data_IF_392063214971
#
_entry.id   IF_392063214971
#
_cell.length_a   1.000
_cell.length_b   1.000
_cell.length_c   1.000
_cell.angle_alpha   90.00
_cell.angle_beta   90.00
_cell.angle_gamma   90.00
#
_symmetry.space_group_name_H-M   'P 1'
#
loop_
_entity.id
_entity.type
_entity.pdbx_description
1 polymer ?
#
# COMPACT_ATOMS: atom_id res chain seq x y z
N UNK A 1 -18.21 7.46 75.63
CA UNK A 1 -17.45 7.07 74.40
C UNK A 1 -18.40 5.78 73.59
N UNK A 2 -19.14 4.98 73.99
CA UNK A 2 -19.61 4.01 73.43
C UNK A 2 -21.09 4.63 72.02
N UNK A 3 -21.87 5.90 73.06
CA UNK A 3 -22.69 6.41 72.27
C UNK A 3 -22.01 7.14 70.61
N UNK A 4 -21.15 7.75 71.37
CA UNK A 4 -20.78 9.22 70.48
C UNK A 4 -19.98 8.11 69.10
N UNK A 5 -19.53 7.08 69.29
CA UNK A 5 -18.63 5.97 68.48
C UNK A 5 -19.82 5.67 67.10
N UNK A 6 -20.77 5.28 67.95
CA UNK A 6 -22.06 4.58 67.01
C UNK A 6 -22.83 5.78 66.14
N UNK A 7 -23.13 7.16 66.87
CA UNK A 7 -23.46 8.47 65.86
C UNK A 7 -22.59 8.79 64.89
N UNK A 8 -21.16 8.75 64.88
CA UNK A 8 -20.57 9.30 64.41
C UNK A 8 -19.94 7.77 63.13
N UNK A 9 -20.57 6.56 63.12
CA UNK A 9 -20.37 5.08 62.04
C UNK A 9 -21.81 5.44 61.64
N UNK A 10 -23.14 6.14 62.00
CA UNK A 10 -24.07 6.25 61.04
C UNK A 10 -24.37 7.21 60.29
N UNK A 11 -23.27 8.35 60.68
CA UNK A 11 -23.26 10.03 59.74
C UNK A 11 -22.20 9.14 58.94
N UNK A 12 -21.74 8.57 58.83
CA UNK A 12 -20.45 7.61 57.64
C UNK A 12 -21.10 7.19 56.99
N UNK A 13 -22.06 6.78 56.85
CA UNK A 13 -23.03 5.49 56.22
C UNK A 13 -24.57 6.53 55.78
N UNK A 14 -24.82 7.41 55.43
CA UNK A 14 -25.68 8.27 55.26
C UNK A 14 -25.34 8.78 53.87
N UNK A 15 -23.97 9.61 53.70
CA UNK A 15 -23.01 10.19 53.20
C UNK A 15 -23.01 9.56 51.07
N UNK A 16 -23.36 8.37 51.16
CA UNK A 16 -23.39 7.54 50.06
C UNK A 16 -24.18 7.67 49.15
N UNK A 17 -25.45 8.54 49.06
CA UNK A 17 -26.08 9.04 47.98
C UNK A 17 -26.42 10.01 47.70
N UNK A 18 -25.50 10.60 46.83
CA UNK A 18 -25.70 12.06 46.24
C UNK A 18 -24.90 12.03 44.82
N UNK A 19 -24.66 11.34 43.91
CA UNK A 19 -24.59 11.66 42.62
C UNK A 19 -24.21 10.22 41.48
N UNK A 20 -25.10 9.26 41.19
CA UNK A 20 -25.41 9.20 40.17
C UNK A 20 -25.92 10.45 39.30
N UNK A 21 -25.28 11.45 38.58
CA UNK A 21 -25.54 12.00 37.21
C UNK A 21 -25.80 10.76 36.30
N UNK A 22 -27.19 10.89 35.87
CA UNK A 22 -27.17 10.21 34.55
C UNK A 22 -25.70 9.84 33.51
N UNK A 23 -25.36 9.07 33.73
CA UNK A 23 -23.96 8.60 33.08
C UNK A 23 -24.66 8.64 31.32
N UNK A 24 -25.00 9.62 31.00
CA UNK A 24 -25.22 9.58 29.49
C UNK A 24 -23.76 9.19 28.73
N UNK A 25 -24.55 7.43 28.08
CA UNK A 25 -23.62 6.89 27.41
C UNK A 25 -22.89 8.03 26.56
N UNK A 26 -21.73 7.86 26.64
CA UNK A 26 -21.00 9.61 25.81
C UNK A 26 -21.04 9.73 24.75
N UNK A 27 -21.58 10.56 24.27
CA UNK A 27 -22.04 11.43 23.16
C UNK A 27 -20.75 11.18 21.96
N UNK A 28 -19.72 10.75 22.55
CA UNK A 28 -18.15 10.70 22.02
C UNK A 28 -18.34 9.32 21.32
N UNK A 29 -18.86 8.10 21.23
CA UNK A 29 -18.61 6.74 20.82
C UNK A 29 -19.41 6.79 19.25
N UNK A 30 -20.20 7.94 18.98
CA UNK A 30 -20.91 7.90 17.97
C UNK A 30 -19.78 8.81 16.97
N UNK A 31 -19.11 8.40 16.45
CA UNK A 31 -18.37 9.82 15.55
C UNK A 31 -19.18 9.86 14.16
N UNK A 32 -19.01 10.77 13.94
CA UNK A 32 -19.50 12.10 12.75
C UNK A 32 -19.17 10.89 11.62
N UNK A 33 -20.04 10.39 10.59
CA UNK A 33 -19.96 9.95 8.85
C UNK A 33 -18.77 10.93 8.30
N UNK A 34 -17.75 10.11 7.94
CA UNK A 34 -16.29 11.01 7.31
C UNK A 34 -16.23 10.26 5.98
N UNK A 35 -15.54 10.92 5.26
CA UNK A 35 -15.30 10.59 4.07
C UNK A 35 -14.22 9.88 4.33
N UNK A 36 -13.81 8.74 3.23
CA UNK A 36 -13.06 7.56 3.32
C UNK A 36 -11.66 7.91 3.45
N UNK A 37 -10.46 7.25 4.50
CA UNK A 37 -9.66 8.14 4.44
C UNK A 37 -8.36 7.52 3.07
N UNK A 38 -7.36 8.67 2.67
CA UNK A 38 -6.81 8.75 1.56
C UNK A 38 -5.66 7.45 2.12
N UNK A 39 -5.40 6.95 0.98
CA UNK A 39 -4.17 5.98 1.35
C UNK A 39 -2.55 6.74 0.67
N UNK A 40 -1.65 6.44 1.34
CA UNK A 40 -0.45 7.07 1.03
C UNK A 40 -0.43 6.20 -0.85
N UNK A 41 -0.62 5.15 -1.26
CA UNK A 41 -0.95 4.51 -2.50
C UNK A 41 -1.85 5.33 -3.36
N UNK A 42 -3.11 6.01 -2.42
CA UNK A 42 -4.17 6.91 -3.32
C UNK A 42 -2.94 7.96 -3.57
N UNK A 43 -2.70 8.59 -3.35
CA UNK A 43 -1.71 10.37 -2.68
C UNK A 43 -0.51 9.73 -4.20
N UNK A 44 -0.12 8.60 -4.00
CA UNK A 44 0.84 8.39 -5.24
C UNK A 44 0.29 8.06 -6.45
N UNK A 45 -0.70 7.90 -6.32
CA UNK A 45 -1.47 7.31 -7.94
C UNK A 45 -2.44 8.96 -8.53
N UNK A 46 -2.27 9.57 -7.73
CA UNK A 46 -2.80 11.39 -8.31
C UNK A 46 -1.92 11.67 -8.12
N UNK A 47 -0.70 11.36 -7.52
CA UNK A 47 0.25 12.49 -8.02
C UNK A 47 1.25 12.17 -9.40
N UNK A 48 0.67 11.13 -10.25
CA UNK A 48 1.01 10.61 -11.76
C UNK A 48 0.76 12.02 -12.69
N UNK A 49 1.84 11.96 -13.28
CA UNK A 49 1.77 12.87 -14.68
C UNK A 49 0.12 12.49 -15.58
N UNK A 50 0.03 13.36 -16.36
CA UNK A 50 -1.31 13.02 -17.35
C UNK A 50 -0.52 11.34 -18.40
N UNK A 51 -1.27 11.06 -18.58
CA UNK A 51 -1.55 10.34 -19.91
C UNK A 51 -1.20 10.95 -20.86
N UNK A 52 -0.67 10.32 -22.34
CA UNK A 52 -0.65 11.24 -23.74
C UNK A 52 -1.53 11.04 -24.09
N UNK A 53 -2.68 10.53 -23.95
CA UNK A 53 -3.66 9.84 -24.68
C UNK A 53 -4.30 8.81 -23.29
N UNK A 54 -5.87 9.53 -23.23
CA UNK A 54 -6.40 8.82 -22.15
C UNK A 54 -6.68 7.41 -22.97
N UNK A 55 -6.64 6.38 -21.77
CA UNK A 55 -7.06 4.82 -22.38
C UNK A 55 -7.86 4.40 -21.89
N UNK A 56 -9.04 4.14 -22.64
CA UNK A 56 -10.39 3.68 -22.52
C UNK A 56 -10.41 2.21 -22.25
N UNK A 57 -11.08 1.79 -21.22
CA UNK A 57 -10.91 0.47 -20.72
C UNK A 57 -11.95 0.10 -19.67
N UNK A 58 -12.29 -1.36 -19.55
CA UNK A 58 -13.75 -1.58 -18.98
C UNK A 58 -13.33 -3.02 -17.86
N UNK A 59 -13.85 -3.11 -16.80
CA UNK A 59 -13.73 -3.94 -15.64
C UNK A 59 -15.13 -4.57 -15.50
N UNK A 60 -15.04 -5.87 -16.15
CA UNK A 60 -16.19 -6.79 -15.55
C UNK A 60 -16.32 -7.00 -14.49
N UNK A 61 -15.49 -7.53 -13.82
CA UNK A 61 -15.13 -7.88 -12.34
C UNK A 61 -14.15 -8.54 -11.68
N UNK A 62 -13.76 -8.32 -10.10
CA UNK A 62 -12.82 -8.03 -9.47
C UNK A 62 -13.05 -9.02 -8.48
N UNK A 63 -12.86 -10.34 -8.34
CA UNK A 63 -13.60 -10.90 -7.17
C UNK A 63 -12.31 -11.45 -6.45
N UNK A 64 -12.61 -12.16 -4.77
CA UNK A 64 -12.18 -12.62 -3.77
C UNK A 64 -11.88 -14.56 -4.24
N UNK A 65 -11.06 -14.65 -4.97
CA UNK A 65 -10.52 -15.93 -5.42
C UNK A 65 -9.73 -16.71 -3.96
N UNK A 66 -9.43 -16.56 -3.10
CA UNK A 66 -9.04 -16.78 -2.04
C UNK A 66 -9.75 -17.67 -0.81
N UNK A 67 -10.91 -17.58 -1.04
CA UNK A 67 -12.11 -18.57 -0.43
C UNK A 67 -11.89 -18.58 0.68
N UNK A 68 -11.09 -17.58 1.84
CA UNK A 68 -11.09 -17.43 3.21
C UNK A 68 -12.18 -16.85 4.36
N UNK A 69 -12.25 -17.25 5.02
CA UNK A 69 -13.45 -16.70 6.38
C UNK A 69 -12.42 -16.27 7.14
N UNK A 70 -13.09 -15.26 7.93
CA UNK A 70 -12.50 -14.93 9.62
C UNK A 70 -12.24 -16.17 10.27
N UNK A 71 -11.09 -16.21 10.90
CA UNK A 71 -11.01 -16.75 11.83
C UNK A 71 -11.72 -16.85 12.82
N UNK A 72 -12.28 -17.66 13.58
CA UNK A 72 -12.92 -18.00 15.39
C UNK A 72 -14.35 -19.14 14.75
N UNK A 73 -14.52 -19.32 15.97
CA UNK A 73 -15.73 -20.62 16.35
C UNK A 73 -17.06 -19.88 15.40
N UNK A 74 -17.47 -18.77 15.93
CA UNK A 74 -18.99 -18.05 15.52
C UNK A 74 -18.63 -17.72 14.16
N UNK A 75 -17.78 -17.56 13.22
CA UNK A 75 -17.38 -16.27 12.39
C UNK A 75 -16.91 -17.50 10.84
N UNK A 76 -17.53 -18.34 11.14
CA UNK A 76 -17.50 -19.47 9.46
C UNK A 76 -18.13 -19.07 8.38
N UNK A 77 -19.25 -18.07 7.90
CA UNK A 77 -19.64 -17.38 7.15
C UNK A 77 -19.29 -16.31 6.61
N UNK A 78 -18.10 -15.35 7.63
CA UNK A 78 -17.85 -14.32 7.38
C UNK A 78 -16.58 -14.43 6.31
N UNK A 79 -16.70 -13.83 5.26
CA UNK A 79 -15.45 -13.54 4.61
C UNK A 79 -14.40 -13.10 4.87
N UNK A 80 -12.84 -13.44 4.93
CA UNK A 80 -11.76 -12.61 5.51
C UNK A 80 -11.72 -11.38 4.66
N UNK A 81 -12.05 -11.74 3.31
CA UNK A 81 -12.03 -10.40 2.37
C UNK A 81 -13.19 -9.69 1.38
N UNK A 82 -12.69 -8.89 1.28
CA UNK A 82 -14.37 -7.68 0.79
C UNK A 82 -14.32 -8.20 -0.60
N UNK A 83 -16.23 -8.70 -0.79
CA UNK A 83 -16.40 -8.84 -2.03
C UNK A 83 -16.49 -7.46 -2.90
N UNK A 84 -16.24 -6.20 -2.63
CA UNK A 84 -16.21 -5.08 -2.89
C UNK A 84 -15.23 -4.76 -3.97
N UNK A 85 -14.61 -6.19 -4.48
CA UNK A 85 -12.90 -5.69 -5.04
C UNK A 85 -13.33 -4.60 -6.46
N UNK A 86 -14.28 -5.21 -7.10
CA UNK A 86 -14.77 -3.87 -9.00
C UNK A 86 -14.95 -2.78 -8.49
N UNK A 87 -15.29 -2.25 -7.59
CA UNK A 87 -15.52 -0.75 -6.81
C UNK A 87 -14.35 -0.33 -6.37
N UNK A 88 -13.57 -0.67 -6.11
CA UNK A 88 -12.44 -0.49 -5.07
C UNK A 88 -11.08 -0.41 -6.28
N UNK A 89 -11.35 -1.32 -7.18
CA UNK A 89 -10.47 -1.15 -8.53
C UNK A 89 -10.83 0.10 -9.50
N UNK A 90 -11.79 0.27 -10.09
CA UNK A 90 -12.57 1.53 -10.25
C UNK A 90 -12.89 2.66 -10.15
N UNK A 91 -12.57 2.50 -8.81
CA UNK A 91 -12.37 4.04 -7.85
C UNK A 91 -10.57 4.52 -8.26
N UNK A 92 -9.80 3.24 -8.10
CA UNK A 92 -8.26 3.49 -8.13
C UNK A 92 -7.74 3.77 -9.47
N UNK A 93 -8.97 3.07 -10.52
CA UNK A 93 -8.33 3.89 -11.87
C UNK A 93 -8.66 4.86 -12.20
N UNK A 94 -10.26 5.60 -11.57
CA UNK A 94 -10.33 6.86 -11.83
C UNK A 94 -9.27 8.05 -10.91
N UNK A 95 -8.72 7.40 -9.68
CA UNK A 95 -8.02 8.72 -9.06
C UNK A 95 -6.45 8.58 -9.55
N UNK A 96 -6.24 8.01 -10.42
CA UNK A 96 -4.53 7.72 -11.59
C UNK A 96 -4.90 8.73 -11.99
N UNK A 97 -3.56 10.04 -11.55
CA UNK A 97 -3.32 11.51 -12.01
C UNK A 97 -4.29 12.45 -12.31
N UNK A 98 -5.39 12.07 -11.22
CA UNK A 98 -6.43 12.44 -11.15
C UNK A 98 -7.58 12.32 -12.62
N UNK A 99 -8.20 11.57 -12.71
CA UNK A 99 -8.67 11.36 -13.71
C UNK A 99 -8.12 11.63 -15.66
N UNK A 100 -7.03 11.45 -15.06
CA UNK A 100 -6.24 12.06 -16.60
C UNK A 100 -5.34 10.49 -16.97
N UNK A 101 -5.93 9.33 -16.44
CA UNK A 101 -5.15 8.31 -17.12
C UNK A 101 -5.93 7.14 -18.01
N UNK A 102 -7.37 6.86 -17.24
CA UNK A 102 -8.31 6.38 -17.74
C UNK A 102 -9.88 6.41 -17.88
N UNK A 103 -10.03 6.63 -18.76
CA UNK A 103 -11.99 6.45 -19.35
C UNK A 103 -12.17 4.90 -18.49
N UNK A 104 -13.04 4.57 -17.82
CA UNK A 104 -13.35 3.41 -17.06
C UNK A 104 -15.10 3.49 -17.82
N UNK A 105 -15.18 2.00 -18.71
CA UNK A 105 -16.37 2.12 -18.85
C UNK A 105 -17.02 0.79 -17.80
N UNK A 106 -18.45 1.18 -17.39
CA UNK A 106 -19.75 0.37 -16.88
C UNK A 106 -19.68 -0.84 -18.18
N UNK A 107 -19.25 -1.81 -17.14
CA UNK A 107 -19.64 -3.56 -17.56
C UNK A 107 -20.25 -4.04 -16.45
N UNK A 108 -20.14 -4.33 -15.72
CA UNK A 108 -20.39 -4.79 -14.62
C UNK A 108 -22.13 -5.17 -14.33
N UNK A 109 -22.70 -4.11 -14.46
CA UNK A 109 -23.98 -3.20 -14.59
C UNK A 109 -24.55 -3.14 -15.92
N UNK A 110 -24.15 -3.68 -16.61
CA UNK A 110 -24.24 -3.43 -18.69
C UNK A 110 -25.91 -3.34 -18.56
N UNK A 111 -26.51 -4.49 -18.16
CA UNK A 111 -28.38 -4.55 -18.20
C UNK A 111 -28.43 -3.39 -17.57
N UNK A 112 -28.41 -3.00 -16.42
CA UNK A 112 -29.52 -1.84 -16.12
C UNK A 112 -29.24 -0.50 -16.94
N UNK A 113 -27.78 -0.96 -17.36
CA UNK A 113 -27.26 0.97 -18.05
C UNK A 113 -28.07 0.20 -19.65
N UNK A 114 -28.47 -1.18 -19.96
CA UNK A 114 -29.13 -1.07 -21.53
C UNK A 114 -30.93 -0.76 -21.26
N UNK A 115 -31.06 -1.45 -20.06
CA UNK A 115 -32.42 -1.28 -19.74
C UNK A 115 -32.63 0.50 -19.64
N UNK A 116 -32.35 0.89 -19.09
CA UNK A 116 -32.13 2.41 -18.81
C UNK A 116 -32.31 3.13 -20.59
N UNK A 117 -31.12 2.84 -21.02
CA UNK A 117 -30.92 3.07 -22.64
C UNK A 117 -32.26 3.03 -23.67
N UNK A 118 -32.60 1.66 -23.21
CA UNK A 118 -34.05 1.32 -23.74
C UNK A 118 -35.13 1.69 -23.84
N UNK A 119 -35.46 2.75 -22.40
CA UNK A 119 -36.42 3.44 -22.09
C UNK A 119 -36.17 4.84 -22.38
N UNK A 120 -34.90 5.24 -22.36
CA UNK A 120 -34.73 6.45 -23.26
C UNK A 120 -35.09 6.36 -24.72
N UNK A 121 -34.75 5.69 -25.32
CA UNK A 121 -35.34 5.17 -26.99
C UNK A 121 -36.53 5.46 -27.03
N UNK A 122 -37.36 4.34 -25.89
CA UNK A 122 -38.70 4.43 -25.94
C UNK A 122 -39.29 6.23 -26.24
N UNK A 123 -39.17 6.57 -24.97
CA UNK A 123 -39.72 8.29 -24.86
C UNK A 123 -39.12 9.16 -25.92
N UNK A 124 -37.78 8.98 -26.54
CA UNK A 124 -37.45 10.04 -27.72
C UNK A 124 -38.14 9.37 -29.27
N UNK A 125 -38.84 8.03 -28.98
CA UNK A 125 -39.75 7.79 -30.74
C UNK A 125 -40.67 8.20 -30.32
N UNK A 126 -41.68 8.13 -28.99
CA UNK A 126 -43.00 8.77 -28.55
C UNK A 126 -43.38 10.29 -28.31
N UNK A 127 -41.91 11.07 -27.97
CA UNK A 127 -41.94 12.23 -28.29
C UNK A 127 -41.62 13.07 -29.07
N UNK A 128 -42.39 14.12 -30.06
CA UNK A 128 -41.86 14.72 -30.55
C UNK A 128 -42.06 16.61 -29.76
N UNK A 129 -41.15 17.41 -30.55
CA UNK A 129 -41.00 18.72 -29.79
C UNK A 129 -41.90 19.32 -30.21
N UNK A 130 -41.78 20.43 -29.21
CA UNK A 130 -43.20 21.54 -30.09
C UNK A 130 -43.21 21.82 -31.10
N UNK A 131 -42.10 21.69 -32.25
CA UNK A 131 -42.01 22.03 -33.75
C UNK A 131 -42.18 21.07 -34.66
N UNK A 132 -42.95 19.65 -33.72
CA UNK A 132 -42.99 18.19 -34.55
C UNK A 132 -41.74 17.55 -34.82
N UNK A 133 -40.87 18.05 -34.74
CA UNK A 133 -39.57 16.84 -35.00
C UNK A 133 -39.30 15.95 -33.66
N UNK A 134 -38.56 14.83 -34.16
CA UNK A 134 -38.51 13.60 -32.79
C UNK A 134 -37.43 13.82 -32.30
N UNK A 135 -36.76 13.85 -31.20
CA UNK A 135 -36.06 13.55 -30.70
C UNK A 135 -34.75 12.78 -31.39
N UNK A 136 -33.48 13.33 -30.90
CA UNK A 136 -32.29 12.11 -31.69
C UNK A 136 -31.87 11.16 -31.37
N UNK A 137 -31.86 10.21 -31.79
CA UNK A 137 -31.55 8.42 -31.74
C UNK A 137 -30.27 8.90 -30.18
N UNK A 138 -29.97 7.85 -29.43
CA UNK A 138 -29.02 8.13 -28.22
C UNK A 138 -27.51 7.60 -29.72
N UNK A 139 -26.79 7.85 -29.12
CA UNK A 139 -25.14 7.78 -29.64
C UNK A 139 -24.98 6.40 -29.19
N UNK A 140 -23.79 5.47 -29.66
CA UNK A 140 -23.31 4.43 -29.43
C UNK A 140 -22.72 3.97 -28.02
N UNK A 141 -22.99 3.64 -27.41
CA UNK A 141 -21.91 2.96 -26.60
C UNK A 141 -20.24 3.00 -26.45
N UNK A 142 -19.33 3.88 -26.15
CA UNK A 142 -17.83 3.49 -26.42
C UNK A 142 -17.63 2.32 -26.06
N UNK A 143 -16.68 1.46 -27.18
CA UNK A 143 -16.43 0.55 -26.97
C UNK A 143 -14.91 0.82 -26.14
N UNK A 144 -14.35 -0.52 -25.44
CA UNK A 144 -13.32 -0.33 -24.63
C UNK A 144 -11.99 -0.77 -25.97
N UNK A 145 -10.97 -0.34 -25.61
CA UNK A 145 -9.57 -1.15 -26.23
C UNK A 145 -9.22 -1.95 -25.35
N UNK A 146 -9.25 -1.97 -24.15
CA UNK A 146 -8.73 -2.66 -22.87
C UNK A 146 -9.32 -3.16 -21.92
N UNK A 147 -9.12 -4.54 -21.72
CA UNK A 147 -10.12 -5.55 -20.36
C UNK A 147 -8.93 -5.30 -19.59
N UNK A 148 -9.41 -5.06 -18.37
CA UNK A 148 -8.86 -5.43 -17.14
C UNK A 148 -9.37 -6.51 -16.67
N UNK A 149 -8.78 -7.33 -16.10
CA UNK A 149 -9.12 -8.26 -15.33
C UNK A 149 -8.00 -9.14 -14.15
N UNK A 150 -8.81 -9.45 -13.44
CA UNK A 150 -7.75 -10.04 -11.95
C UNK A 150 -8.54 -10.42 -11.03
N UNK A 151 -7.92 -10.47 -9.62
CA UNK A 151 -8.70 -10.54 -8.14
C UNK A 151 -8.02 -10.41 -7.21
N UNK A 152 -8.28 -10.86 -6.24
CA UNK A 152 -7.67 -10.73 -4.81
C UNK A 152 -7.27 -12.25 -4.75
N UNK A 153 -5.68 -13.07 -4.76
CA UNK A 153 -5.83 -14.32 -5.14
C UNK A 153 -5.40 -15.08 -3.95
N UNK A 154 -4.85 -14.13 -3.17
CA UNK A 154 -4.05 -14.41 -2.15
C UNK A 154 -4.98 -13.89 -0.78
N UNK A 155 -5.30 -14.74 0.31
CA UNK A 155 -4.90 -13.98 1.98
C UNK A 155 -4.67 -15.03 2.88
N UNK A 156 -3.63 -14.84 3.54
CA UNK A 156 -2.50 -15.66 4.43
C UNK A 156 -2.26 -14.88 5.52
N UNK A 157 -3.01 -15.69 6.90
CA UNK A 157 -2.88 -15.14 8.42
C UNK A 157 -2.02 -16.04 9.62
N UNK A 158 -0.81 -15.40 9.41
CA UNK A 158 0.20 -16.54 10.03
C UNK A 158 0.39 -15.74 11.30
N UNK A 159 0.31 -16.53 12.72
CA UNK A 159 0.82 -16.23 13.64
C UNK A 159 1.93 -16.62 13.81
N UNK A 160 2.40 -15.63 14.66
CA UNK A 160 4.12 -15.26 14.84
C UNK A 160 4.95 -15.16 15.99
N UNK A 161 5.28 -15.97 16.63
CA UNK A 161 5.54 -16.06 17.87
C UNK A 161 7.54 -14.91 18.44
N UNK A 162 7.54 -14.29 19.01
CA UNK A 162 8.71 -13.96 19.72
C UNK A 162 9.92 -13.25 18.14
N UNK A 163 11.02 -13.33 18.45
CA UNK A 163 12.09 -13.43 17.24
C UNK A 163 12.27 -11.97 17.15
N UNK A 164 12.98 -11.74 15.64
CA UNK A 164 13.42 -10.16 15.13
C UNK A 164 11.97 -9.18 15.25
N UNK A 165 10.95 -9.83 14.99
CA UNK A 165 10.19 -8.71 13.94
C UNK A 165 8.82 -8.61 15.65
N UNK A 166 9.50 -9.68 16.94
CA UNK A 166 8.98 -8.98 18.03
C UNK A 166 9.71 -7.35 18.49
N UNK A 167 10.66 -7.31 18.12
CA UNK A 167 12.07 -6.02 18.78
C UNK A 167 11.06 -4.43 17.81
N UNK A 168 11.21 -5.27 16.41
CA UNK A 168 10.96 -4.41 15.24
C UNK A 168 8.96 -3.90 15.39
N UNK A 169 8.60 -4.70 15.82
CA UNK A 169 7.26 -4.47 16.66
C UNK A 169 6.77 -3.72 17.80
N UNK A 170 8.16 -3.40 18.58
CA UNK A 170 8.11 -2.87 20.03
C UNK A 170 7.83 -3.38 20.80
N UNK A 171 6.91 -5.60 20.77
CA UNK A 171 6.69 -6.34 21.77
C UNK A 171 7.55 -6.89 22.04
N UNK A 172 7.23 -6.82 23.46
CA UNK A 172 7.88 -8.09 24.04
C UNK A 172 8.46 -8.98 23.83
N UNK A 173 9.79 -9.77 24.19
CA UNK A 173 10.32 -10.92 23.44
C UNK A 173 9.92 -12.02 23.17
N UNK A 174 8.67 -12.58 24.13
CA UNK A 174 7.23 -13.47 24.80
C UNK A 174 6.35 -13.11 23.71
N UNK A 175 5.82 -11.87 23.02
CA UNK A 175 4.86 -11.50 22.80
C UNK A 175 4.77 -12.58 20.80
N UNK A 176 2.81 -12.53 21.20
CA UNK A 176 2.44 -13.08 20.13
C UNK A 176 2.34 -11.82 19.13
N UNK A 177 2.41 -12.02 17.51
CA UNK A 177 1.75 -11.20 17.03
C UNK A 177 1.38 -11.93 15.41
N UNK A 178 0.69 -11.39 14.99
CA UNK A 178 -0.28 -11.98 13.40
C UNK A 178 0.22 -11.58 12.70
N UNK A 179 0.60 -11.78 11.48
CA UNK A 179 0.81 -10.91 10.06
C UNK A 179 -0.16 -11.57 9.07
N UNK A 180 -0.72 -10.49 8.31
CA UNK A 180 -1.91 -11.14 7.18
C UNK A 180 -1.44 -10.78 6.15
N UNK A 181 -1.28 -10.84 4.83
CA UNK A 181 -0.92 -10.71 3.71
C UNK A 181 -2.04 -10.99 2.78
N UNK A 182 -2.11 -9.63 2.32
CA UNK A 182 -3.17 -9.79 0.83
C UNK A 182 -2.06 -9.40 -0.62
N UNK A 183 -2.83 -10.73 -1.65
CA UNK A 183 -1.93 -10.27 -2.88
C UNK A 183 -3.11 -10.27 -4.20
N UNK A 184 -2.77 -9.57 -4.93
CA UNK A 184 -3.27 -8.82 -5.83
C UNK A 184 -2.64 -9.15 -7.46
N UNK A 185 -3.73 -9.82 -8.03
CA UNK A 185 -3.42 -9.80 -9.69
C UNK A 185 -4.08 -9.12 -9.77
N UNK A 186 -3.25 -8.16 -11.42
CA UNK A 186 -3.77 -7.21 -11.84
C UNK A 186 -3.75 -7.47 -13.67
N UNK A 187 -4.36 -7.73 -14.79
CA UNK A 187 -3.77 -7.84 -16.14
C UNK A 187 -4.23 -7.05 -16.82
N UNK A 188 -3.54 -6.46 -18.21
CA UNK A 188 -4.50 -6.05 -19.22
C UNK A 188 -4.40 -6.68 -20.52
N UNK A 189 -5.68 -6.98 -20.74
CA UNK A 189 -5.93 -7.92 -22.07
C UNK A 189 -6.65 -6.76 -23.27
N UNK A 190 -5.90 -6.77 -24.22
CA UNK A 190 -6.58 -6.35 -25.70
C UNK A 190 -7.74 -6.57 -25.98
N UNK A 191 -8.82 -5.64 -26.50
CA UNK A 191 -9.87 -6.74 -26.93
C UNK A 191 -9.79 -7.15 -28.12
N UNK A 192 -8.96 -6.23 -28.74
CA UNK A 192 -9.12 -7.27 -30.59
C UNK A 192 -7.82 -8.13 -30.32
N UNK A 193 -7.26 -8.34 -30.28
CA UNK A 193 -6.45 -9.64 -30.27
C UNK A 193 -6.78 -10.97 -29.49
N UNK A 194 -7.14 -10.50 -27.57
CA UNK A 194 -7.20 -11.54 -27.02
C UNK A 194 -5.53 -11.40 -26.17
N UNK A 195 -4.79 -10.73 -26.65
CA UNK A 195 -3.47 -10.64 -26.17
C UNK A 195 -3.64 -10.60 -24.36
N UNK A 196 -2.76 -10.90 -23.21
CA UNK A 196 -2.48 -10.01 -22.00
C UNK A 196 -1.10 -9.80 -22.45
N UNK A 197 -1.10 -8.43 -22.04
CA UNK A 197 -0.43 -7.22 -22.68
C UNK A 197 0.78 -7.28 -21.72
N UNK A 198 0.17 -6.95 -20.43
CA UNK A 198 0.82 -7.03 -19.09
C UNK A 198 0.23 -7.35 -18.10
N UNK A 199 0.50 -7.98 -17.02
CA UNK A 199 0.79 -8.58 -15.82
C UNK A 199 1.46 -8.29 -14.64
N UNK A 200 0.77 -7.76 -13.45
CA UNK A 200 0.93 -7.47 -12.27
C UNK A 200 0.48 -8.15 -11.27
N UNK A 201 1.57 -8.60 -10.51
CA UNK A 201 0.89 -8.60 -8.67
C UNK A 201 1.45 -7.72 -7.75
N UNK A 202 0.76 -7.90 -6.92
CA UNK A 202 1.31 -6.81 -5.89
C UNK A 202 0.60 -7.38 -4.46
N UNK A 203 1.47 -7.13 -3.35
CA UNK A 203 1.12 -7.76 -1.80
C UNK A 203 0.96 -6.79 -1.18
N UNK A 204 0.22 -6.40 0.11
CA UNK A 204 0.28 -5.59 1.16
C UNK A 204 0.33 -6.88 2.34
N UNK A 205 0.93 -6.56 3.58
CA UNK A 205 1.41 -7.20 4.39
C UNK A 205 0.75 -6.23 5.63
N UNK A 206 -0.02 -6.57 6.68
CA UNK A 206 -0.62 -6.04 7.93
C UNK A 206 0.14 -7.02 9.04
N UNK A 207 0.47 -6.35 9.98
CA UNK A 207 0.98 -7.05 10.93
C UNK A 207 -0.26 -5.99 12.65
N UNK A 208 -0.31 -7.03 13.35
CA UNK A 208 -1.40 -7.33 14.57
C UNK A 208 -0.47 -7.98 15.51
N UNK A 209 -0.70 -7.55 16.93
CA UNK A 209 -0.14 -8.31 18.22
C UNK A 209 -1.40 -8.45 19.35
N UNK A 210 -1.11 -9.52 20.00
CA UNK A 210 -2.19 -10.31 20.53
C UNK A 210 -2.40 -9.73 21.75
N UNK A 211 -3.22 -9.22 22.41
CA UNK A 211 -3.11 -8.28 23.78
C UNK A 211 -3.94 -9.74 24.69
N UNK A 212 -3.34 -9.80 26.17
CA UNK A 212 -3.98 -10.62 26.65
C UNK A 212 -5.62 -10.87 26.79
N UNK A 213 -6.23 -11.88 26.71
CA UNK A 213 -7.64 -12.39 26.51
C UNK A 213 -7.84 -12.99 25.11
N UNK A 214 -6.96 -13.00 23.95
CA UNK A 214 -7.45 -13.23 22.38
C UNK A 214 -7.62 -12.53 21.87
N UNK A 215 -7.95 -10.87 21.81
CA UNK A 215 -8.38 -9.63 20.90
C UNK A 215 -6.81 -9.24 20.21
N UNK A 216 -7.12 -9.08 19.16
CA UNK A 216 -6.21 -8.56 18.20
C UNK A 216 -5.81 -7.29 17.88
N UNK A 217 -4.94 -6.39 18.51
CA UNK A 217 -4.38 -5.11 18.13
C UNK A 217 -3.92 -5.00 16.86
N UNK A 218 -4.02 -4.16 15.88
CA UNK A 218 -3.33 -3.74 14.55
C UNK A 218 -2.48 -2.64 14.43
N UNK A 219 -1.29 -3.04 14.10
CA UNK A 219 0.05 -1.76 14.56
C UNK A 219 0.29 -1.46 12.89
N UNK A 220 0.03 0.13 12.77
CA UNK A 220 0.10 0.70 11.82
C UNK A 220 1.68 1.11 11.78
N UNK A 221 2.47 1.19 10.65
CA UNK A 221 4.20 1.39 10.82
C UNK A 221 4.10 3.13 10.36
N UNK A 222 3.80 3.75 10.82
CA UNK A 222 4.54 5.13 10.67
C UNK A 222 4.86 5.74 11.92
N UNK A 223 5.99 5.89 12.15
CA UNK A 223 6.42 6.38 13.57
C UNK A 223 6.10 5.75 15.23
N UNK A 224 7.19 4.44 15.61
CA UNK A 224 7.18 3.98 16.43
C UNK A 224 8.49 4.61 17.08
N UNK A 225 9.11 5.50 17.35
CA UNK A 225 9.99 5.87 18.17
C UNK A 225 10.08 7.54 18.43
N UNK A 226 9.20 7.55 19.32
CA UNK A 226 9.78 8.77 20.08
C UNK A 226 8.24 9.17 21.36
N UNK A 227 8.79 8.49 22.52
CA UNK A 227 7.90 8.63 23.51
C UNK A 227 7.05 7.75 24.09
N UNK A 228 7.10 7.45 25.22
CA UNK A 228 6.59 6.45 25.76
C UNK A 228 4.90 7.04 26.01
N UNK A 229 4.07 7.21 24.51
CA UNK A 229 2.56 6.30 24.39
C UNK A 229 2.55 5.96 23.16
N UNK A 230 2.62 4.41 22.92
CA UNK A 230 2.03 3.55 22.18
C UNK A 230 0.98 3.84 21.62
N UNK A 231 0.62 4.73 20.78
CA UNK A 231 -1.20 4.64 19.84
C UNK A 231 -0.76 3.96 18.61
N UNK A 232 -0.94 2.53 18.62
CA UNK A 232 -1.03 1.71 17.83
C UNK A 232 -2.17 2.11 17.24
N UNK A 233 -2.27 2.34 15.56
CA UNK A 233 -3.43 2.30 14.39
C UNK A 233 -3.40 0.99 13.97
N UNK A 234 -4.97 0.68 14.31
CA UNK A 234 -5.42 -0.28 13.82
C UNK A 234 -5.41 -0.16 12.08
N UNK A 235 -4.75 -1.12 11.21
CA UNK A 235 -4.50 -0.54 9.78
C UNK A 235 -5.79 -1.92 9.20
N UNK A 236 -7.21 -1.58 9.16
CA UNK A 236 -8.32 -2.23 8.60
C UNK A 236 -7.75 -3.11 7.91
N UNK A 237 -8.03 -4.63 7.59
CA UNK A 237 -8.26 -5.49 6.41
C UNK A 237 -8.65 -5.25 5.24
N UNK A 238 -9.51 -4.47 5.12
CA UNK A 238 -10.39 -3.88 4.00
C UNK A 238 -9.47 -2.79 3.51
N UNK A 239 -8.48 -1.78 4.48
CA UNK A 239 -7.58 -1.04 4.11
C UNK A 239 -6.39 -1.48 3.41
N UNK A 240 -5.93 -2.92 3.64
CA UNK A 240 -4.82 -3.32 2.92
C UNK A 240 -5.01 -3.84 1.97
N UNK A 241 -6.15 -4.39 1.49
CA UNK A 241 -6.97 -4.92 -0.05
C UNK A 241 -7.29 -3.50 -0.50
N UNK A 242 -7.79 -2.88 -0.05
CA UNK A 242 -7.46 -1.29 -1.07
C UNK A 242 -5.97 -0.65 -1.57
N UNK A 243 -5.11 -0.77 -0.37
CA UNK A 243 -3.77 -0.49 -1.38
C UNK A 243 -3.02 -1.17 -1.91
N UNK A 244 -3.47 -2.77 -2.03
CA UNK A 244 -2.89 -3.75 -2.86
C UNK A 244 -3.79 -3.27 -4.40
N UNK A 245 -4.81 -3.33 -4.19
CA UNK A 245 -5.40 -2.84 -5.87
C UNK A 245 -5.14 -1.74 -5.93
N UNK A 246 -4.54 -0.52 -5.43
CA UNK A 246 -4.13 0.89 -5.71
C UNK A 246 -2.70 0.59 -6.28
N UNK A 247 -2.21 -0.19 -5.33
CA UNK A 247 -0.58 -0.71 -5.99
C UNK A 247 -0.52 -1.14 -7.10
N UNK A 248 -1.92 -2.30 -7.43
CA UNK A 248 -1.80 -3.02 -8.70
C UNK A 248 -1.98 -2.06 -9.89
N UNK A 249 -3.07 -0.77 -9.62
CA UNK A 249 -3.17 -0.16 -10.97
C UNK A 249 -1.81 0.62 -11.21
N UNK A 250 -1.01 1.28 -9.52
CA UNK A 250 0.19 1.93 -10.11
C UNK A 250 1.37 1.18 -10.90
N UNK A 251 1.50 0.02 -10.35
CA UNK A 251 2.06 -0.89 -10.92
C UNK A 251 1.92 -1.29 -12.31
N UNK A 252 0.89 -1.54 -12.91
CA UNK A 252 0.26 -1.87 -14.13
C UNK A 252 0.76 -0.36 -15.16
N UNK A 253 0.73 0.55 -14.41
CA UNK A 253 0.37 1.92 -15.30
C UNK A 253 2.29 1.67 -15.72
N UNK A 254 3.07 1.63 -14.70
CA UNK A 254 4.59 1.49 -14.75
C UNK A 254 5.14 0.44 -15.39
N UNK A 255 4.81 -0.94 -15.59
CA UNK A 255 5.08 -1.96 -16.26
C UNK A 255 4.88 -1.44 -17.59
N UNK A 256 3.30 -0.93 -17.76
CA UNK A 256 2.93 -0.78 -19.30
C UNK A 256 3.63 0.44 -19.89
N UNK A 257 4.35 1.49 -19.25
CA UNK A 257 5.00 2.04 -19.63
C UNK A 257 6.56 1.86 -19.92
N UNK A 258 6.87 1.07 -19.44
CA UNK A 258 8.12 0.02 -19.39
C UNK A 258 8.15 -0.53 -20.60
N UNK A 259 6.97 -0.87 -21.25
CA UNK A 259 6.58 -2.10 -22.28
C UNK A 259 6.46 -1.20 -23.62
N UNK A 260 6.27 0.38 -23.40
CA UNK A 260 5.74 0.93 -24.11
C UNK A 260 4.31 0.89 -25.12
N UNK A 261 3.62 0.48 -23.95
CA UNK A 261 1.69 -0.15 -24.16
C UNK A 261 1.48 1.04 -24.28
N UNK A 262 1.88 2.67 -23.31
CA UNK A 262 1.48 3.89 -23.24
C UNK A 262 2.22 4.87 -22.79
N UNK A 263 2.58 5.96 -23.17
CA UNK A 263 3.18 7.28 -22.59
C UNK A 263 2.91 7.92 -21.62
N UNK A 264 3.27 8.95 -20.76
CA UNK A 264 3.08 9.91 -20.47
C UNK A 264 3.44 11.12 -21.66
N UNK A 265 2.44 12.21 -21.18
CA UNK A 265 2.42 13.46 -22.02
C UNK A 265 3.57 14.16 -21.53
N UNK A 266 3.72 14.24 -20.38
CA UNK A 266 5.41 14.35 -20.57
C UNK A 266 6.67 13.30 -19.77
N UNK A 267 7.28 13.11 -20.80
CA UNK A 267 7.94 11.49 -20.92
C UNK A 267 8.73 11.98 -19.52
N UNK A 268 9.80 13.33 -19.15
CA UNK A 268 10.69 13.40 -18.30
C UNK A 268 9.84 13.05 -17.02
N UNK A 269 8.50 13.42 -16.65
CA UNK A 269 8.12 12.62 -15.05
C UNK A 269 7.60 11.29 -15.34
N UNK A 270 7.10 10.70 -16.50
CA UNK A 270 7.06 9.56 -16.77
C UNK A 270 8.35 8.54 -16.32
N UNK A 271 9.97 9.21 -17.04
CA UNK A 271 10.76 8.56 -16.85
C UNK A 271 11.28 8.61 -15.17
N UNK A 272 11.57 9.96 -14.48
CA UNK A 272 11.27 10.35 -12.86
C UNK A 272 10.37 8.97 -12.05
N UNK A 273 9.11 8.54 -12.56
CA UNK A 273 8.11 8.01 -11.57
C UNK A 273 8.40 6.58 -12.01
N UNK A 274 8.73 6.31 -13.27
CA UNK A 274 9.49 4.99 -13.67
C UNK A 274 10.73 4.68 -12.64
N UNK A 275 11.39 5.57 -12.45
CA UNK A 275 12.96 5.40 -11.97
C UNK A 275 12.58 5.66 -10.08
N UNK A 276 11.66 5.96 -9.73
CA UNK A 276 11.31 5.61 -8.25
C UNK A 276 10.70 4.37 -7.82
N UNK A 277 9.73 4.02 -9.06
CA UNK A 277 9.41 2.61 -9.12
C UNK A 277 10.57 1.56 -8.86
N UNK A 278 10.94 1.54 -10.12
CA UNK A 278 12.14 0.38 -9.78
C UNK A 278 13.37 0.88 -8.80
N UNK A 279 13.59 2.05 -8.44
CA UNK A 279 14.17 2.29 -7.15
C UNK A 279 13.76 1.56 -5.87
N UNK A 280 12.61 1.78 -5.54
CA UNK A 280 11.64 1.15 -4.65
C UNK A 280 11.05 0.41 -4.10
N UNK A 281 10.90 -0.39 -5.31
CA UNK A 281 9.88 -1.90 -5.29
C UNK A 281 11.02 -2.92 -5.82
N UNK A 282 11.22 -3.85 -5.05
CA UNK A 282 11.68 -5.21 -6.04
C UNK A 282 11.15 -5.72 -7.01
N UNK A 283 11.19 -6.81 -7.42
CA UNK A 283 11.00 -7.48 -8.62
C UNK A 283 10.27 -7.11 -9.40
N UNK A 284 10.35 -5.37 -10.02
CA UNK A 284 9.86 -4.69 -10.90
C UNK A 284 10.45 -5.57 -12.16
N UNK A 285 9.81 -5.54 -13.41
CA UNK A 285 10.17 -6.54 -15.01
C UNK A 285 11.48 -6.09 -15.29
N UNK A 286 12.50 -7.03 -16.15
CA UNK A 286 13.54 -6.60 -16.42
C UNK A 286 13.62 -5.44 -17.22
N UNK A 287 12.33 -5.61 -18.69
CA UNK A 287 12.10 -4.09 -19.62
C UNK A 287 12.17 -2.80 -18.78
N UNK A 288 11.31 -3.04 -17.11
CA UNK A 288 11.25 -1.81 -16.59
C UNK A 288 12.96 -1.35 -16.05
N UNK A 289 13.80 -2.53 -15.44
CA UNK A 289 14.94 -2.64 -15.18
C UNK A 289 16.20 -1.60 -16.47
N UNK A 290 15.94 -2.27 -17.63
CA UNK A 290 16.97 -2.36 -18.85
C UNK A 290 16.01 -0.54 -19.12
N UNK A 291 14.90 -0.04 -19.18
CA UNK A 291 14.81 1.09 -19.59
C UNK A 291 15.18 2.00 -19.28
N UNK A 292 15.16 2.18 -17.41
CA UNK A 292 16.10 2.87 -16.44
C UNK A 292 17.64 3.00 -16.66
N UNK A 293 17.64 1.95 -17.23
CA UNK A 293 19.39 1.83 -17.51
C UNK A 293 19.84 2.46 -18.81
N UNK A 294 19.08 2.30 -19.65
CA UNK A 294 19.41 3.21 -20.92
C UNK A 294 18.98 4.73 -20.89
N UNK A 295 18.52 4.96 -19.51
CA UNK A 295 18.39 6.56 -19.25
C UNK A 295 19.30 6.99 -18.43
N UNK A 296 19.90 6.03 -17.80
CA UNK A 296 21.31 6.56 -16.41
C UNK A 296 22.43 7.06 -18.21
N UNK A 297 22.47 5.85 -19.39
CA UNK A 297 23.42 5.98 -20.32
C UNK A 297 23.18 6.70 -21.58
N UNK A 298 22.29 7.75 -21.62
CA UNK A 298 22.11 8.83 -22.29
C UNK A 298 23.06 10.38 -22.05
N UNK A 299 23.72 11.01 -22.31
CA UNK A 299 24.23 11.94 -21.80
C UNK A 299 22.81 13.08 -21.93
N UNK A 300 22.77 13.35 -20.70
CA UNK A 300 21.39 14.14 -20.42
C UNK A 300 21.70 15.95 -20.92
N UNK A 301 20.14 16.50 -21.53
CA UNK A 301 20.57 17.42 -21.99
C UNK A 301 20.13 18.43 -20.96
N UNK A 302 20.86 19.77 -21.55
CA UNK A 302 21.58 20.86 -20.27
C UNK A 302 20.46 20.92 -19.06
N UNK A 303 20.58 21.19 -17.88
CA UNK A 303 19.46 21.43 -16.99
C UNK A 303 19.06 23.52 -17.04
N UNK A 304 17.65 22.92 -17.47
CA UNK A 304 16.99 24.53 -17.54
C UNK A 304 16.49 24.72 -16.02
N UNK A 305 17.08 25.58 -15.61
CA UNK A 305 16.59 26.28 -13.88
C UNK A 305 15.28 26.35 -14.27
N UNK A 306 14.13 25.55 -13.57
CA UNK A 306 12.68 26.25 -13.19
C UNK A 306 12.82 27.15 -11.44
N UNK A 307 12.75 28.27 -11.78
CA UNK A 307 12.07 28.47 -10.32
C UNK A 307 10.45 28.33 -9.96
N UNK A 308 10.10 27.64 -9.26
CA UNK A 308 8.84 27.87 -9.10
C UNK A 308 8.28 29.11 -8.66
N UNK A 309 7.23 29.96 -8.96
CA UNK A 309 6.60 30.98 -8.38
C UNK A 309 4.89 30.21 -8.23
N UNK A 310 4.69 30.11 -6.53
CA UNK A 310 3.71 29.53 -6.22
C UNK A 310 2.59 31.18 -6.09
N UNK A 311 1.92 31.49 -7.02
CA UNK A 311 0.92 32.10 -6.99
C UNK A 311 -0.50 31.22 -6.10
N UNK A 312 -0.68 32.11 -4.92
CA UNK A 312 -2.00 31.48 -4.11
C UNK A 312 -3.61 31.30 -4.58
N UNK A 313 -4.02 30.08 -4.98
CA UNK A 313 -5.43 30.39 -5.56
C UNK A 313 -6.76 31.18 -5.24
N UNK A 314 -7.10 32.19 -5.65
CA UNK A 314 -7.81 33.09 -4.64
C UNK A 314 -9.48 32.47 -4.57
N UNK A 315 -9.83 32.73 -3.85
CA UNK A 315 -11.16 32.85 -2.80
C UNK A 315 -12.68 32.69 -4.13
N UNK A 316 -12.95 31.05 -4.53
CA UNK A 316 -13.93 31.15 -5.15
C UNK A 316 -15.07 31.16 -4.36
N UNK A 317 -16.26 32.48 -4.15
CA UNK A 317 -17.16 32.21 -3.55
C UNK A 317 -18.41 31.46 -4.22
N UNK A 318 -18.92 30.48 -3.76
CA UNK A 318 -20.08 30.02 -4.45
C UNK A 318 -21.12 30.63 -4.90
N UNK A 319 -22.07 30.95 -5.63
CA UNK A 319 -23.29 31.92 -5.88
C UNK A 319 -24.07 30.47 -5.76
N UNK A 320 -24.67 30.98 -5.01
CA UNK A 320 -25.89 30.67 -4.58
C UNK A 320 -27.01 30.01 -6.08
N UNK A 321 -27.84 28.73 -6.18
CA UNK A 321 -29.15 28.99 -6.84
C UNK A 321 -30.04 28.13 -6.19
N UNK A 322 -30.94 28.49 -6.01
CA UNK A 322 -32.17 28.42 -5.39
C UNK A 322 -33.05 26.69 -6.01
N UNK A 323 -33.59 25.84 -5.47
CA UNK A 323 -34.27 25.30 -5.73
C UNK A 323 -35.15 24.67 -4.74
N UNK A 324 -35.95 24.70 -5.05
CA UNK A 324 -37.39 24.24 -3.77
C UNK A 324 -36.83 22.93 -2.86
N UNK A 325 -37.48 22.82 -1.97
CA UNK A 325 -37.43 21.26 -1.47
C UNK A 325 -38.89 20.78 -1.21
N UNK A 326 -39.03 19.23 -1.62
CA UNK A 326 -40.10 18.59 -2.25
C UNK A 326 -40.15 17.55 -0.87
N UNK A 327 -40.90 18.04 0.50
CA UNK A 327 -41.20 16.76 1.58
C UNK A 327 -41.82 15.65 1.00
N UNK A 328 -41.43 14.30 1.26
CA UNK A 328 -42.32 13.11 1.38
C UNK A 328 -41.97 12.25 2.11
N UNK A 329 -43.20 11.88 3.13
CA UNK A 329 -43.02 11.31 4.33
C UNK A 329 -43.11 9.81 4.63
N UNK A 330 -42.50 9.81 5.45
CA UNK A 330 -42.56 7.85 6.12
C UNK A 330 -43.77 7.16 5.68
N UNK A 331 -44.07 5.91 5.95
CA UNK A 331 -44.46 4.87 5.94
C UNK A 331 -43.93 3.66 6.01
N UNK A 332 -43.91 2.93 7.39
CA UNK A 332 -43.62 1.31 7.65
C UNK A 332 -44.72 0.61 7.09
N UNK A 333 -44.37 -0.63 6.50
CA UNK A 333 -44.70 -2.01 6.65
C UNK A 333 -43.83 -2.99 6.57
N UNK A 334 -44.80 -3.92 7.36
CA UNK A 334 -43.86 -5.06 7.68
C UNK A 334 -43.15 -6.72 7.04
N UNK A 335 -42.49 -6.89 7.47
CA UNK A 335 -42.32 -8.31 7.13
C UNK A 335 -43.23 -9.40 6.59
N UNK A 336 -42.77 -10.66 5.65
CA UNK A 336 -43.13 -11.71 5.50
C UNK A 336 -41.87 -12.40 4.68
N UNK A 337 -41.21 -13.18 5.31
CA UNK A 337 -40.79 -14.99 5.30
C UNK A 337 -41.44 -15.34 3.98
N UNK A 338 -40.34 -16.25 3.37
CA UNK A 338 -40.89 -17.43 2.51
C UNK A 338 -39.25 -18.24 2.93
N UNK A 339 -39.34 -19.37 3.47
CA UNK A 339 -38.99 -20.67 3.47
C UNK A 339 -38.66 -21.40 2.09
N UNK A 340 -37.83 -21.65 1.43
CA UNK A 340 -37.76 -22.63 0.50
C UNK A 340 -36.53 -23.97 0.63
N UNK A 341 -36.28 -25.19 1.28
CA UNK A 341 -35.81 -26.05 1.20
C UNK A 341 -35.91 -26.72 -0.06
N UNK A 342 -34.29 -27.32 -0.62
CA UNK A 342 -33.94 -27.67 -1.37
C UNK A 342 -33.03 -28.31 -1.40
N UNK A 343 -32.99 -29.79 -1.41
CA UNK A 343 -31.90 -31.01 -1.26
C UNK A 343 -30.85 -30.93 -2.18
N UNK A 344 -29.58 -31.20 -2.14
CA UNK A 344 -28.41 -31.47 -3.15
C UNK A 344 -27.87 -33.23 -2.77
N UNK A 345 -28.02 -33.90 -3.65
CA UNK A 345 -26.89 -35.44 -3.60
C UNK A 345 -25.95 -34.90 -3.45
N UNK A 346 -25.06 -36.02 -2.23
CA UNK A 346 -23.55 -36.64 -2.07
C UNK A 346 -23.38 -36.99 -3.25
N UNK A 347 -22.15 -36.66 -4.00
CA UNK A 347 -21.22 -37.45 -4.53
C UNK A 347 -19.91 -37.92 -3.89
N UNK A 348 -19.15 -38.30 -3.14
CA UNK A 348 -17.95 -38.54 -2.34
C UNK A 348 -16.78 -39.38 -3.84
N UNK A 349 -15.80 -38.30 -4.31
CA UNK A 349 -14.86 -38.58 -4.87
C UNK A 349 -13.25 -39.09 -4.11
N UNK A 350 -13.18 -39.66 -2.98
CA UNK A 350 -11.77 -39.90 -2.63
C UNK A 350 -10.68 -39.88 -3.69
N UNK A 351 -9.76 -38.99 -3.51
CA UNK A 351 -8.83 -38.91 -3.71
C UNK A 351 -7.67 -37.70 -3.34
N UNK A 352 -6.25 -38.66 -2.43
CA UNK A 352 -5.55 -38.41 -1.73
C UNK A 352 -4.67 -37.93 -2.40
N UNK A 353 -3.81 -36.75 -2.74
CA UNK A 353 -2.69 -36.18 -3.61
C UNK A 353 -1.52 -36.98 -2.42
N UNK A 354 -0.64 -37.25 -3.31
CA UNK A 354 0.88 -37.92 -2.93
C UNK A 354 1.99 -36.39 -1.89
N UNK A 355 2.45 -37.10 -1.28
CA UNK A 355 3.27 -36.40 -0.20
C UNK A 355 4.51 -35.70 -1.15
N UNK A 356 4.93 -34.63 -0.77
CA UNK A 356 5.89 -33.57 -1.29
C UNK A 356 7.58 -33.76 -0.83
N UNK A 357 8.30 -33.77 -1.59
CA UNK A 357 9.82 -34.69 -1.24
C UNK A 357 10.43 -32.88 -0.72
N UNK A 358 11.11 -33.43 0.40
CA UNK A 358 12.06 -32.41 1.23
C UNK A 358 13.55 -31.70 0.35
N UNK A 359 13.53 -30.34 0.58
CA UNK A 359 14.44 -29.80 -0.54
C UNK A 359 15.86 -30.01 1.15
N UNK A 360 16.91 -30.47 0.02
CA UNK A 360 18.47 -30.57 0.35
C UNK A 360 19.30 -29.21 0.26
N UNK A 361 20.04 -28.92 1.62
CA UNK A 361 20.68 -28.11 2.01
C UNK A 361 21.80 -27.37 0.63
N UNK A 362 21.56 -26.05 1.13
CA UNK A 362 23.39 -25.88 0.06
C UNK A 362 24.17 -25.08 0.72
N UNK A 363 25.16 -24.95 0.31
CA UNK A 363 26.65 -24.78 0.85
C UNK A 363 27.12 -23.94 1.38
N UNK A 364 27.25 -23.28 2.02
CA UNK A 364 28.04 -21.71 2.36
C UNK A 364 29.82 -21.09 2.08
N UNK A 365 29.35 -20.50 0.88
CA UNK A 365 30.82 -20.09 -0.01
C UNK A 365 32.09 -19.27 1.03
N UNK A 366 32.65 -19.32 1.83
CA UNK A 366 33.77 -18.28 2.76
C UNK A 366 34.35 -18.05 1.67
N UNK A 367 34.30 -16.49 1.82
CA UNK A 367 34.81 -15.05 1.34
C UNK A 367 36.37 -14.98 2.26
N UNK A 368 37.63 -14.93 1.42
CA UNK A 368 38.73 -14.85 2.24
C UNK A 368 39.36 -13.04 1.83
N UNK A 369 40.18 -12.89 2.56
CA UNK A 369 40.11 -11.06 3.06
C UNK A 369 41.73 -11.01 1.80
N UNK A 370 41.07 -9.28 1.62
CA UNK A 370 41.75 -8.61 0.39
C UNK A 370 43.09 -8.26 1.32
N UNK A 371 43.87 -8.00 0.32
CA UNK A 371 45.15 -7.74 0.71
C UNK A 371 45.67 -6.36 1.53
N UNK A 372 46.61 -6.63 2.26
CA UNK A 372 46.75 -5.12 3.39
C UNK A 372 47.45 -3.70 2.36
N UNK A 373 47.51 -3.66 1.67
CA UNK A 373 47.87 -2.82 0.84
C UNK A 373 46.19 -1.40 0.87
N UNK A 374 45.02 -1.55 0.63
CA UNK A 374 43.65 -1.26 1.32
C UNK A 374 44.12 -0.58 2.57
N UNK A 375 44.96 -0.71 3.55
CA UNK A 375 44.84 -0.22 5.29
C UNK A 375 44.72 1.48 5.29
N UNK A 376 45.22 2.49 3.99
CA UNK A 376 45.71 3.43 4.56
C UNK A 376 45.25 4.69 3.82
N UNK A 377 44.08 4.67 2.98
CA UNK A 377 43.32 5.76 1.92
C UNK A 377 42.30 6.26 2.85
N UNK A 378 42.78 7.48 3.41
CA UNK A 378 41.51 8.09 4.39
C UNK A 378 40.39 9.02 3.49
N UNK A 379 40.27 9.13 2.45
CA UNK A 379 39.41 9.71 1.94
C UNK A 379 38.81 9.57 0.77
N UNK A 380 39.70 8.68 0.24
CA UNK A 380 39.38 8.29 -1.53
C UNK A 380 38.18 6.95 -1.58
N UNK A 381 36.94 6.90 -1.94
CA UNK A 381 36.31 5.62 -2.20
C UNK A 381 36.67 5.19 -3.22
N UNK A 382 37.24 3.69 -2.89
CA UNK A 382 37.37 3.39 -4.86
C UNK A 382 36.24 2.92 -5.67
N UNK A 383 36.48 2.62 -6.86
CA UNK A 383 35.16 1.96 -7.57
C UNK A 383 34.45 0.74 -7.16
N UNK A 384 33.43 0.38 -6.54
CA UNK A 384 33.10 -1.09 -6.07
C UNK A 384 31.61 -0.85 -5.72
N UNK A 385 31.14 -2.10 -5.67
CA UNK A 385 29.96 -2.19 -4.79
C UNK A 385 29.91 -1.63 -3.06
N UNK A 386 29.35 -1.01 -2.67
CA UNK A 386 29.39 -0.97 -1.42
C UNK A 386 28.49 -1.11 -1.15
N UNK A 387 27.77 -1.61 0.66
CA UNK A 387 26.66 -1.72 1.24
C UNK A 387 27.24 -0.31 2.27
N UNK A 388 26.13 1.02 2.34
CA UNK A 388 25.98 1.87 3.04
C UNK A 388 25.48 1.19 4.22
N UNK A 389 26.15 1.89 5.56
CA UNK A 389 25.78 1.31 6.65
C UNK A 389 25.05 2.34 7.48
N UNK A 390 26.02 3.46 7.52
CA UNK A 390 25.04 4.43 8.53
C UNK A 390 25.32 5.91 7.11
N UNK A 391 24.50 6.92 8.23
CA UNK A 391 24.98 8.29 7.83
C UNK A 391 24.53 9.05 9.01
N UNK A 392 25.67 9.91 9.67
CA UNK A 392 25.57 10.05 11.42
C UNK A 392 25.71 11.72 10.61
N UNK A 393 25.13 13.05 11.32
CA UNK A 393 25.44 14.46 11.21
C UNK A 393 27.18 14.81 10.88
N UNK A 394 27.31 15.31 10.63
CA UNK A 394 29.28 16.21 11.17
C UNK A 394 29.46 16.25 13.13
N UNK A 395 28.21 16.38 13.14
CA UNK A 395 27.91 17.14 15.00
C UNK A 395 28.37 15.39 15.50
N UNK A 396 27.78 14.63 15.00
CA UNK A 396 27.88 13.16 16.01
C UNK A 396 28.98 12.41 15.29
N UNK A 397 30.09 12.99 15.32
CA UNK A 397 31.48 12.14 15.06
C UNK A 397 31.94 11.12 15.84
N UNK A 398 31.35 11.49 17.34
CA UNK A 398 31.59 10.30 18.05
C UNK A 398 30.84 8.83 18.28
N UNK A 399 29.72 9.06 17.31
CA UNK A 399 28.68 7.60 17.04
C UNK A 399 29.16 7.38 15.18
N UNK A 400 29.95 8.26 14.50
CA UNK A 400 30.20 7.78 13.68
C UNK A 400 31.73 6.80 13.73
N UNK A 401 32.55 7.12 14.91
CA UNK A 401 33.95 6.84 15.12
C UNK A 401 33.50 5.25 16.09
N UNK A 402 32.57 5.41 16.42
CA UNK A 402 32.15 3.98 17.34
C UNK A 402 31.63 2.92 16.60
N UNK A 403 30.69 2.86 15.58
CA UNK A 403 30.29 2.08 14.64
C UNK A 403 31.58 1.85 13.74
N UNK A 404 32.61 2.73 13.18
CA UNK A 404 33.29 2.42 12.39
C UNK A 404 34.11 1.65 13.00
N UNK A 405 34.43 1.32 14.59
CA UNK A 405 35.41 1.19 14.82
C UNK A 405 34.97 -0.55 15.23
N UNK A 406 33.74 -0.64 15.27
CA UNK A 406 33.00 -2.18 15.65
C UNK A 406 32.88 -2.74 14.62
N UNK A 407 32.91 -2.35 13.18
CA UNK A 407 32.98 -2.75 11.57
C UNK A 407 34.07 -3.04 11.59
N UNK A 408 35.07 -2.53 11.80
CA UNK A 408 36.39 -2.86 11.38
C UNK A 408 36.68 -4.08 12.64
N UNK A 409 36.83 -4.00 13.66
CA UNK A 409 36.93 -4.86 14.66
C UNK A 409 36.16 -6.18 14.16
N UNK A 410 35.08 -6.14 13.30
CA UNK A 410 34.50 -7.48 13.14
C UNK A 410 35.29 -7.91 12.17
N UNK A 411 35.96 -7.31 11.21
CA UNK A 411 36.90 -7.71 9.79
C UNK A 411 36.19 -6.77 8.68
N UNK A 412 35.36 -6.23 8.85
CA UNK A 412 34.43 -5.61 7.35
C UNK A 412 35.72 -4.17 7.15
N UNK A 413 35.79 -4.54 5.67
CA UNK A 413 36.63 -3.09 5.06
C UNK A 413 35.67 -1.85 5.25
N UNK A 414 36.19 -0.84 5.69
CA UNK A 414 35.52 0.15 5.91
C UNK A 414 35.76 1.67 5.90
N UNK A 415 35.12 2.74 4.81
CA UNK A 415 35.15 3.77 4.25
C UNK A 415 34.14 4.92 5.24
N UNK A 416 34.76 5.78 4.97
CA UNK A 416 34.43 6.90 5.51
C UNK A 416 34.21 8.09 4.80
N UNK A 417 33.02 8.46 4.45
CA UNK A 417 32.98 9.93 3.42
C UNK A 417 31.96 11.16 4.09
N UNK A 418 32.68 12.35 3.91
CA UNK A 418 31.85 13.42 3.58
C UNK A 418 30.93 13.70 2.66
N UNK A 419 29.56 13.57 3.38
CA UNK A 419 28.90 14.29 2.31
C UNK A 419 27.82 15.01 2.50
N UNK A 420 26.67 15.79 1.53
CA UNK A 420 26.14 16.94 2.00
C UNK A 420 24.77 16.89 1.28
N UNK A 421 23.58 16.21 2.38
CA UNK A 421 22.81 16.36 2.05
C UNK A 421 21.46 17.11 2.10
N UNK A 422 21.12 18.39 1.18
CA UNK A 422 20.39 19.11 1.51
C UNK A 422 21.11 20.68 2.16
N UNK A 423 22.41 20.89 2.11
CA UNK A 423 23.32 21.35 2.82
C UNK A 423 23.59 21.17 4.04
N UNK A 424 23.22 20.31 4.45
CA UNK A 424 23.61 19.70 5.87
C UNK A 424 24.88 18.65 5.80
N UNK A 425 26.00 18.81 6.24
CA UNK A 425 26.95 17.65 6.28
C UNK A 425 26.77 16.28 7.17
N UNK A 426 27.15 14.99 6.24
CA UNK A 426 27.17 13.96 7.05
C UNK A 426 28.40 13.09 7.14
N UNK A 427 28.77 12.04 8.07
CA UNK A 427 29.62 10.99 7.68
C UNK A 427 29.09 9.65 7.41
N UNK A 428 29.00 9.52 6.17
CA UNK A 428 28.29 8.65 5.10
C UNK A 428 29.56 7.17 6.05
N UNK A 429 29.26 5.93 6.34
CA UNK A 429 29.73 4.65 6.31
C UNK A 429 29.53 3.74 5.84
N UNK A 430 30.97 3.23 4.80
CA UNK A 430 30.64 2.40 3.94
C UNK A 430 31.68 1.19 3.81
N UNK A 431 30.91 -0.05 3.54
CA UNK A 431 31.27 -1.07 3.73
C UNK A 431 31.28 -2.11 2.44
N UNK A 432 32.62 -2.74 1.94
CA UNK A 432 33.20 -2.75 0.74
C UNK A 432 34.78 -2.56 0.16
N UNK A 433 35.14 -2.61 -0.96
CA UNK A 433 34.55 -2.68 -1.94
C UNK A 433 34.26 -4.23 -2.17
N UNK A 434 32.61 -4.66 -2.49
CA UNK A 434 32.60 -5.70 -3.24
C UNK A 434 32.64 -5.94 -4.75
N UNK A 435 33.22 -6.95 -5.14
CA UNK A 435 33.17 -7.60 -6.45
C UNK A 435 32.16 -7.40 -7.23
N UNK A 436 30.95 -7.51 -6.74
CA UNK A 436 29.84 -7.64 -7.42
C UNK A 436 28.13 -7.48 -7.17
N UNK A 437 27.18 -7.04 -7.19
CA UNK A 437 25.85 -6.69 -6.17
C UNK A 437 25.36 -7.90 -5.71
N UNK A 438 25.45 -9.03 -5.75
CA UNK A 438 25.00 -9.92 -5.23
C UNK A 438 25.61 -10.80 -3.82
N UNK A 439 27.14 -10.41 -4.43
CA UNK A 439 28.20 -10.32 -3.16
C UNK A 439 27.86 -9.21 -1.88
N UNK A 440 27.24 -8.04 -2.66
CA UNK A 440 27.61 -6.60 -1.39
C UNK A 440 26.09 -7.27 -0.48
N UNK A 441 24.74 -8.31 -1.56
CA UNK A 441 23.80 -8.17 -1.14
C UNK A 441 24.03 -9.65 0.10
N UNK A 442 24.84 -10.78 -0.38
CA UNK A 442 24.78 -11.43 0.56
C UNK A 442 25.69 -11.67 1.76
N UNK A 443 26.36 -9.91 2.02
CA UNK A 443 27.29 -9.01 3.43
C UNK A 443 26.14 -8.73 3.60
N UNK A 444 25.11 -8.35 3.30
CA UNK A 444 24.48 -6.96 4.05
C UNK A 444 23.60 -7.46 5.17
N UNK A 445 23.09 -9.00 5.20
CA UNK A 445 22.78 -9.00 6.78
C UNK A 445 23.96 -9.60 7.63
N UNK A 446 24.89 -9.25 7.52
CA UNK A 446 26.18 -9.70 8.48
C UNK A 446 26.92 -8.32 8.46
N UNK A 447 26.75 -7.18 8.06
CA UNK A 447 26.91 -5.97 8.36
C UNK A 447 26.21 -5.37 9.16
N UNK A 448 24.67 -5.92 8.51
CA UNK A 448 23.76 -5.04 9.36
C UNK A 448 23.59 -5.55 10.75
N UNK A 449 23.70 -6.90 11.37
CA UNK A 449 24.23 -7.53 12.35
C UNK A 449 24.39 -6.84 13.32
N UNK A 450 25.80 -6.14 12.88
CA UNK A 450 26.98 -5.36 14.03
C UNK A 450 26.49 -4.06 13.68
N UNK A 451 25.85 -3.08 13.05
CA UNK A 451 25.68 -1.95 13.15
C UNK A 451 24.06 -1.57 13.86
N UNK A 452 23.33 -2.62 13.70
CA UNK A 452 21.55 -2.51 14.49
C UNK A 452 21.11 -1.48 13.73
N UNK A 453 19.71 -1.23 14.37
CA UNK A 453 18.86 -0.71 13.89
C UNK A 453 18.77 0.72 14.22
N UNK A 454 20.03 1.46 13.87
CA UNK A 454 20.33 3.01 14.64
C UNK A 454 21.11 3.82 13.72
N UNK A 455 21.29 2.68 12.84
CA UNK A 455 21.90 3.77 11.15
C UNK A 455 20.54 3.66 10.50
N UNK A 456 20.10 4.74 10.37
CA UNK A 456 19.56 5.11 9.03
C UNK A 456 19.16 7.07 9.50
N UNK A 457 19.38 7.43 8.20
CA UNK A 457 18.66 8.09 7.50
C UNK A 457 19.01 7.39 5.90
N UNK A 458 19.63 6.44 6.46
CA UNK A 458 20.81 6.26 4.75
C UNK A 458 20.82 5.16 4.76
N UNK A 459 20.04 3.86 5.02
CA UNK A 459 21.20 2.51 5.47
C UNK A 459 20.15 1.48 4.67
N UNK A 460 20.69 1.12 3.60
CA UNK A 460 19.58 0.19 2.62
C UNK A 460 19.91 0.21 1.13
N UNK A 461 20.92 0.84 0.75
CA UNK A 461 21.37 1.36 -0.92
C UNK A 461 22.59 0.43 -1.06
N UNK A 462 22.49 -0.57 -1.64
CA UNK A 462 23.70 -0.92 -2.30
C UNK A 462 23.75 0.08 -3.67
N UNK A 463 25.08 0.02 -3.86
CA UNK A 463 25.04 1.13 -4.95
C UNK A 463 26.79 1.01 -5.43
N UNK A 464 26.66 1.25 -6.65
CA UNK A 464 28.22 1.67 -7.42
C UNK A 464 28.73 2.68 -7.30
N UNK A 465 29.71 2.99 -6.64
CA UNK A 465 30.42 4.21 -6.42
C UNK A 465 31.50 4.32 -7.86
N UNK A 466 31.39 5.13 -8.94
CA UNK A 466 31.88 5.78 -10.00
C UNK A 466 32.08 7.03 -10.23
N UNK A 467 33.46 7.34 -10.75
CA UNK A 467 33.62 8.71 -9.95
C UNK A 467 33.57 9.14 -11.51
#
# INVERSE_FOLDING_TARGET
MRLLATALALLISVSGCSSLKDVEAPESLSKEASLGARTPTEDLLRSLGAASRVITLSVYDFKDYTGQNKPGETAQYSRAVTQGGVSILKKALLDAGNHRWFRVLERGALENLLQERKIIRSIRQQYKTSDGRTLPPLGPLLYSGLLLEGGIIAYESNLVTGGAGARYLGIGASAQYRRDMVTVYLRAVSVTTGEVLVSVNTSKTIYSTLVDGGIFKYVSFDKIVEGEAGFSFNEPPQLAVRQAIEMGVYALIMEGYAEGLWKFKDGSSGDDALRHYVEKYDNVSEKAQERVGAMSSSPAPAKVSYKPEVKSPARNTYASYGGQAITAQHSDTQTAVLKRTAAQPSSRSNYAPPAAPQPKARTTSNYTAVPDEIRNAREHVPNGWYVQVAAYKLSEQSKSAALTGQLKSAGFPVFVQKTSVHAIPYHRILVGPYPDQPVANDNKSRVQAIAGPQSEPYVKQIYREMW
#
